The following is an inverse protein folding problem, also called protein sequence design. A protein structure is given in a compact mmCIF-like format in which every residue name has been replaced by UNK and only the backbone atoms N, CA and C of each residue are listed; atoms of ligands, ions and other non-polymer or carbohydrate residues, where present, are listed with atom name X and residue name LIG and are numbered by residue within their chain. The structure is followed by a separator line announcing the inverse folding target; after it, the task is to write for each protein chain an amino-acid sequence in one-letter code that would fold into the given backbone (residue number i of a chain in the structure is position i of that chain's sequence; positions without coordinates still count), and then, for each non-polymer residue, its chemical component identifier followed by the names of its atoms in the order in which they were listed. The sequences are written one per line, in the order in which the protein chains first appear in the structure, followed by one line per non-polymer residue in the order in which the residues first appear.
data_IF_141772823184
#
_entry.id   IF_141772823184
#
_cell.length_a   1.000
_cell.length_b   1.000
_cell.length_c   1.000
_cell.angle_alpha   90.00
_cell.angle_beta   90.00
_cell.angle_gamma   90.00
#
_symmetry.space_group_name_H-M   'P 1'
#
loop_
_entity.id
_entity.type
_entity.pdbx_description
1 polymer ?
#
# COMPACT_ATOMS: atom_id res chain seq x y z
N UNK A 1 21.28 21.38 -10.85
CA UNK A 1 20.86 20.80 -11.86
C UNK A 1 20.15 19.77 -11.29
N UNK A 2 19.12 19.66 -11.94
CA UNK A 2 17.92 18.20 -12.25
C UNK A 2 18.22 17.01 -13.08
N UNK A 3 18.86 15.90 -12.69
CA UNK A 3 18.58 14.82 -13.25
C UNK A 3 17.97 13.22 -13.64
N UNK A 4 17.10 12.99 -14.50
CA UNK A 4 16.47 11.70 -14.28
C UNK A 4 17.37 10.26 -13.74
N UNK A 5 16.54 9.91 -12.53
CA UNK A 5 17.13 8.65 -12.09
C UNK A 5 17.18 7.45 -13.15
N UNK A 6 15.63 7.68 -13.28
CA UNK A 6 14.97 6.24 -14.40
C UNK A 6 13.64 6.41 -14.77
N UNK A 7 13.71 6.39 -16.15
CA UNK A 7 12.20 6.55 -16.61
C UNK A 7 11.75 4.95 -16.57
N UNK A 8 10.81 5.25 -15.45
CA UNK A 8 9.44 3.44 -15.47
C UNK A 8 9.02 3.11 -16.77
N UNK A 9 8.52 1.96 -16.75
CA UNK A 9 7.25 1.71 -17.52
C UNK A 9 6.35 2.58 -17.53
N UNK A 10 5.32 2.20 -18.45
CA UNK A 10 3.87 2.63 -18.36
C UNK A 10 3.30 2.34 -16.88
N UNK A 11 3.22 3.18 -15.90
CA UNK A 11 2.72 3.29 -14.98
C UNK A 11 1.52 3.65 -14.93
N UNK A 12 0.14 3.40 -14.06
CA UNK A 12 -0.96 3.71 -14.33
C UNK A 12 -1.43 4.80 -13.33
N UNK A 13 -2.05 4.92 -12.27
CA UNK A 13 -2.34 5.70 -11.15
C UNK A 13 -1.46 5.06 -10.49
N UNK A 14 -0.50 5.71 -9.70
CA UNK A 14 0.24 5.73 -8.54
C UNK A 14 0.24 6.67 -7.44
N UNK A 15 0.25 6.03 -6.47
CA UNK A 15 0.25 6.50 -4.41
C UNK A 15 1.82 6.63 -3.83
N UNK A 16 2.14 7.52 -3.39
CA UNK A 16 3.34 7.41 -2.55
C UNK A 16 3.17 7.68 -1.44
N UNK A 17 3.73 7.32 -0.56
CA UNK A 17 4.55 7.55 1.07
C UNK A 17 5.52 7.69 1.57
N UNK A 18 5.95 8.73 2.50
CA UNK A 18 7.14 9.12 2.67
C UNK A 18 7.35 8.59 4.15
N UNK A 19 8.14 7.74 4.37
CA UNK A 19 8.69 6.74 5.30
C UNK A 19 9.77 8.01 6.46
N UNK A 20 10.55 6.93 7.44
CA UNK A 20 11.11 7.67 8.07
C UNK A 20 12.59 7.77 7.13
N UNK A 21 13.04 6.17 6.16
CA UNK A 21 14.19 6.50 5.78
C UNK A 21 13.80 5.82 4.31
N UNK A 22 12.60 5.51 3.78
CA UNK A 22 11.86 5.06 2.40
C UNK A 22 11.07 6.29 1.90
N UNK A 23 11.28 6.53 0.74
CA UNK A 23 9.89 6.52 -0.35
C UNK A 23 8.94 5.17 -0.95
N UNK A 24 8.16 4.95 -0.59
CA UNK A 24 7.27 3.99 -1.09
C UNK A 24 6.28 4.58 -2.38
N UNK A 25 6.28 3.80 -3.66
CA UNK A 25 5.73 3.91 -4.26
C UNK A 25 5.31 2.41 -4.88
N UNK A 26 3.51 2.98 -4.56
CA UNK A 26 2.33 1.85 -4.87
C UNK A 26 2.09 2.06 -6.72
N UNK A 27 1.83 1.09 -7.19
CA UNK A 27 1.44 1.37 -8.91
C UNK A 27 0.63 0.06 -9.01
N UNK A 28 -0.17 0.58 -10.05
CA UNK A 28 -1.75 -0.02 -9.87
C UNK A 28 -1.69 -0.72 -11.45
N UNK A 29 -0.02 -1.32 -11.76
CA UNK A 29 0.51 -1.59 -13.08
C UNK A 29 -0.07 -3.05 -13.32
N UNK A 30 -0.47 -3.73 -12.41
CA UNK A 30 -1.17 -5.29 -12.15
C UNK A 30 0.24 -5.99 -11.78
N UNK A 31 1.19 -5.57 -10.81
CA UNK A 31 2.08 -6.44 -11.01
C UNK A 31 2.41 -6.56 -9.45
N UNK A 32 1.58 -5.88 -8.24
CA UNK A 32 1.58 -5.71 -6.99
C UNK A 32 2.83 -5.60 -6.71
N UNK A 33 3.49 -4.22 -7.11
CA UNK A 33 4.43 -4.15 -7.05
C UNK A 33 4.26 -2.59 -6.02
N UNK A 34 5.06 -2.92 -4.61
CA UNK A 34 5.41 -1.39 -4.52
C UNK A 34 6.87 -1.21 -4.26
N UNK A 35 7.77 -0.56 -4.64
CA UNK A 35 8.83 0.19 -5.29
C UNK A 35 9.34 1.28 -3.67
N UNK A 36 10.66 0.39 -2.95
CA UNK A 36 10.85 0.72 -1.88
C UNK A 36 12.75 1.58 -1.83
N UNK A 37 12.24 2.97 -2.48
CA UNK A 37 13.25 3.47 -2.35
C UNK A 37 14.14 4.72 -1.40
N UNK A 38 15.02 4.32 -0.91
CA UNK A 38 15.82 5.12 -0.21
C UNK A 38 15.67 6.65 -0.04
N UNK A 39 15.47 7.23 0.77
CA UNK A 39 15.36 9.21 1.15
C UNK A 39 17.00 9.63 0.23
N UNK A 40 18.12 9.21 0.99
CA UNK A 40 19.06 9.98 1.40
C UNK A 40 19.93 9.60 -0.32
N UNK A 41 19.63 8.49 -0.99
CA UNK A 41 20.70 8.42 -2.42
C UNK A 41 19.35 8.43 -3.49
N UNK A 42 20.25 8.75 -4.54
CA UNK A 42 20.03 8.18 -6.14
C UNK A 42 19.86 7.64 -6.20
N UNK A 43 19.32 6.15 -5.42
CA UNK A 43 19.52 4.60 -5.54
C UNK A 43 18.49 4.10 -6.26
N UNK A 44 18.29 3.04 -6.84
CA UNK A 44 17.13 2.29 -8.00
C UNK A 44 15.58 1.92 -7.18
N UNK A 45 15.78 2.25 -5.75
CA UNK A 45 14.94 1.27 -4.73
C UNK A 45 14.99 -0.11 -4.99
N UNK A 46 14.02 -0.91 -4.19
CA UNK A 46 13.68 -2.16 -4.39
C UNK A 46 12.33 -2.48 -4.87
N UNK A 47 12.05 -3.26 -5.97
CA UNK A 47 10.57 -3.93 -5.74
C UNK A 47 10.12 -4.76 -4.53
N UNK A 48 9.46 -4.84 -4.48
CA UNK A 48 8.32 -5.70 -3.06
C UNK A 48 7.06 -6.24 -3.39
N UNK A 49 7.56 -7.57 -3.97
CA UNK A 49 6.29 -8.23 -4.78
C UNK A 49 5.42 -8.66 -3.82
N UNK A 50 4.43 -8.60 -3.85
CA UNK A 50 2.95 -9.61 -2.81
C UNK A 50 2.38 -10.44 -3.55
N UNK A 51 2.39 -10.49 -4.95
CA UNK A 51 1.81 -11.52 -5.60
C UNK A 51 1.68 -10.68 -6.77
N UNK A 52 0.97 -11.69 -7.83
CA UNK A 52 0.70 -11.43 -8.97
C UNK A 52 -1.13 -10.76 -9.41
N UNK A 53 -1.20 -9.73 -9.85
CA UNK A 53 -2.47 -9.30 -10.39
C UNK A 53 -3.05 -8.57 -8.61
N UNK A 54 -2.10 -8.14 -8.10
CA UNK A 54 -2.52 -7.16 -7.04
C UNK A 54 -2.27 -5.70 -7.90
N UNK A 55 -2.99 -4.62 -7.29
CA UNK A 55 -2.85 -3.08 -7.55
C UNK A 55 -2.62 -2.48 -6.42
N UNK A 56 -1.78 -1.28 -6.25
CA UNK A 56 -1.63 -1.02 -4.95
C UNK A 56 -2.61 0.61 -5.02
N UNK A 57 -3.56 0.73 -4.89
CA UNK A 57 -5.03 2.18 -4.81
C UNK A 57 -4.03 3.13 -3.93
N UNK A 58 -3.58 2.82 -3.02
CA UNK A 58 -3.21 4.06 -2.35
C UNK A 58 -1.70 3.20 -1.31
N UNK A 59 -1.06 4.12 -0.54
CA UNK A 59 -0.10 3.55 0.25
C UNK A 59 0.13 4.82 1.25
N UNK A 60 0.06 4.62 2.74
CA UNK A 60 0.49 5.33 3.61
C UNK A 60 1.61 5.19 4.66
N UNK A 61 2.71 5.54 5.09
CA UNK A 61 3.36 5.86 5.84
C UNK A 61 3.42 6.46 7.04
N UNK A 62 3.85 6.21 7.88
CA UNK A 62 4.18 6.93 9.58
C UNK A 62 5.11 6.69 10.22
N UNK A 63 6.22 6.80 10.25
CA UNK A 63 7.55 6.33 10.69
C UNK A 63 7.85 4.69 10.31
N UNK A 64 8.08 3.89 11.13
CA UNK A 64 8.26 2.45 10.05
C UNK A 64 7.14 1.76 9.91
N UNK A 65 6.05 2.26 10.09
CA UNK A 65 4.08 1.42 9.85
C UNK A 65 4.21 1.99 8.39
N UNK A 66 3.92 1.14 7.76
CA UNK A 66 3.56 1.13 6.23
C UNK A 66 1.69 0.51 6.47
N UNK A 67 1.15 1.35 5.43
CA UNK A 67 -0.22 0.42 5.41
C UNK A 67 -0.54 0.56 3.69
N UNK A 68 -1.03 -0.08 3.15
CA UNK A 68 -1.38 -0.27 1.47
C UNK A 68 -2.71 -0.73 1.52
N UNK A 69 -3.49 -0.30 0.77
CA UNK A 69 -4.61 -0.75 0.19
C UNK A 69 -4.90 -1.41 -1.08
N UNK A 70 -5.06 -2.58 -1.41
CA UNK A 70 -4.67 -3.55 -2.67
C UNK A 70 -5.86 -3.92 -3.34
N UNK A 71 -6.38 -4.21 -4.36
CA UNK A 71 -7.04 -4.57 -5.17
C UNK A 71 -6.17 -5.76 -5.99
N UNK A 72 -6.85 -6.99 -6.09
CA UNK A 72 -6.43 -7.97 -6.93
C UNK A 72 -7.54 -8.10 -8.06
N UNK A 73 -6.92 -8.44 -9.25
CA UNK A 73 -7.59 -8.97 -10.20
C UNK A 73 -7.32 -8.57 -11.69
N UNK A 74 -7.71 -8.87 -12.64
CA UNK A 74 -7.45 -8.24 -14.27
C UNK A 74 -8.37 -6.97 -14.34
N UNK A 75 -8.10 -6.50 -15.50
CA UNK A 75 -8.43 -5.17 -15.84
C UNK A 75 -10.30 -4.70 -15.72
N UNK A 76 -11.10 -5.91 -15.47
CA UNK A 76 -12.57 -5.95 -15.69
C UNK A 76 -13.30 -7.13 -14.55
N UNK A 77 -11.95 -7.88 -13.66
CA UNK A 77 -12.65 -8.34 -12.94
C UNK A 77 -11.83 -8.74 -11.46
N UNK A 78 -12.29 -7.88 -10.55
CA UNK A 78 -11.68 -7.85 -9.31
C UNK A 78 -11.82 -8.74 -8.51
N UNK A 79 -11.23 -9.79 -7.94
CA UNK A 79 -10.83 -10.72 -6.80
C UNK A 79 -11.03 -10.43 -5.76
N UNK A 80 -10.75 -9.45 -5.42
CA UNK A 80 -10.87 -9.19 -4.01
C UNK A 80 -10.03 -7.44 -3.49
N UNK A 81 -10.39 -7.26 -2.31
CA UNK A 81 -9.71 -5.93 -1.56
C UNK A 81 -9.09 -6.85 -0.76
N UNK A 82 -7.46 -6.14 -0.30
CA UNK A 82 -6.67 -6.33 0.69
C UNK A 82 -6.16 -5.08 1.39
N UNK A 83 -5.83 -5.20 2.85
CA UNK A 83 -5.54 -4.25 3.60
C UNK A 83 -3.68 -4.98 3.76
N UNK A 84 -2.86 -4.34 3.52
CA UNK A 84 -1.82 -5.25 3.99
C UNK A 84 -0.88 -3.43 4.25
N UNK A 85 -0.20 -4.35 5.59
CA UNK A 85 0.67 -3.58 6.50
C UNK A 85 1.96 -4.18 6.84
N UNK A 86 2.98 -3.08 7.14
CA UNK A 86 4.24 -3.36 7.38
C UNK A 86 4.53 -2.37 8.81
N UNK A 87 5.65 -3.06 9.80
CA UNK A 87 5.88 -2.62 10.87
C UNK A 87 7.68 -2.28 10.89
N UNK A 88 8.27 -2.48 9.49
CA UNK A 88 9.56 -2.75 9.44
C UNK A 88 10.06 -1.96 8.15
N UNK A 89 9.50 -0.89 7.93
CA UNK A 89 9.63 -0.13 6.59
C UNK A 89 9.33 -1.24 4.91
N UNK A 90 8.87 -1.66 5.25
CA UNK A 90 8.67 -2.87 3.95
C UNK A 90 8.96 -3.80 3.83
N UNK A 91 10.10 -4.26 4.98
CA UNK A 91 10.85 -5.26 4.89
C UNK A 91 9.94 -6.60 5.07
N UNK A 92 8.92 -6.41 5.80
CA UNK A 92 7.81 -7.96 6.34
C UNK A 92 6.57 -7.29 6.16
N UNK A 93 6.03 -8.04 5.52
CA UNK A 93 4.23 -7.22 5.06
C UNK A 93 3.55 -8.26 5.95
N UNK A 94 2.44 -7.61 6.31
CA UNK A 94 0.98 -8.78 6.70
C UNK A 94 -0.29 -8.26 6.18
N UNK A 95 -0.80 -9.31 5.86
CA UNK A 95 -2.20 -9.27 5.21
C UNK A 95 -3.21 -8.99 6.60
N UNK A 96 -3.65 -7.63 6.95
CA UNK A 96 -4.83 -7.39 7.95
C UNK A 96 -6.26 -7.57 7.67
N UNK A 97 -6.37 -7.10 6.59
CA UNK A 97 -8.08 -7.59 5.97
C UNK A 97 -8.24 -7.89 4.97
N UNK A 98 -9.02 -8.85 4.38
CA UNK A 98 -9.25 -9.01 3.27
C UNK A 98 -10.84 -9.09 2.96
N UNK A 99 -11.35 -8.26 2.27
CA UNK A 99 -12.88 -8.27 1.87
C UNK A 99 -12.99 -9.04 0.64
N UNK A 100 -13.85 -10.12 0.85
CA UNK A 100 -14.39 -10.79 -0.24
C UNK A 100 -15.41 -10.92 0.05
N UNK A 101 -16.26 -10.74 -0.93
CA UNK A 101 -17.72 -10.90 -0.75
C UNK A 101 -18.28 -11.79 -2.07
N UNK A 102 -17.59 -13.15 -1.80
CA UNK A 102 -18.64 -14.00 -2.72
C UNK A 102 -19.22 -13.90 -4.37
N UNK A 103 -17.92 -12.95 -5.35
CA UNK A 103 -18.43 -12.92 -6.42
C UNK A 103 -18.91 -11.64 -6.96
N UNK A 104 -18.79 -10.75 -5.86
CA UNK A 104 -19.44 -9.45 -6.27
C UNK A 104 -18.02 -8.47 -6.49
N UNK A 105 -18.29 -7.14 -7.32
CA UNK A 105 -16.91 -6.53 -7.44
C UNK A 105 -16.80 -6.44 -6.48
N UNK A 106 -15.82 -6.15 -5.09
CA UNK A 106 -15.74 -5.54 -4.33
C UNK A 106 -14.63 -4.59 -4.41
N UNK A 107 -15.52 -3.25 -3.94
CA UNK A 107 -14.27 -2.26 -3.58
C UNK A 107 -13.31 -1.85 -3.41
N UNK A 108 -12.39 -1.44 -4.01
CA UNK A 108 -10.82 -0.87 -3.50
C UNK A 108 -11.38 0.09 -2.33
N UNK A 109 -10.50 -0.12 -1.14
CA UNK A 109 -9.84 0.90 -0.05
C UNK A 109 -9.92 2.42 -0.63
N UNK A 110 -10.90 3.11 -0.32
CA UNK A 110 -11.09 4.53 -0.57
C UNK A 110 -9.99 5.34 -0.59
N UNK A 111 -9.31 6.16 -1.51
CA UNK A 111 -8.11 6.57 -1.60
C UNK A 111 -7.86 7.67 -0.19
N UNK A 112 -9.02 8.03 0.25
CA UNK A 112 -9.23 9.00 1.29
C UNK A 112 -8.64 7.74 2.72
N UNK A 113 -8.85 6.56 2.81
CA UNK A 113 -8.22 5.82 3.64
C UNK A 113 -6.53 5.35 4.20
N UNK A 114 -5.64 6.78 2.89
CA UNK A 114 -4.51 6.40 2.76
C UNK A 114 -3.96 7.82 4.33
N UNK A 115 -4.92 8.32 4.55
CA UNK A 115 -4.86 9.66 6.02
C UNK A 115 -4.73 8.96 7.15
N UNK A 116 -3.86 8.68 7.79
CA UNK A 116 -3.30 8.58 9.20
C UNK A 116 -4.06 9.88 9.99
N UNK A 117 -4.47 9.32 11.04
CA UNK A 117 -5.13 10.65 12.44
C UNK A 117 -3.59 10.51 13.09
N UNK A 118 -3.44 11.87 14.17
CA UNK A 118 -2.47 12.03 15.12
C UNK A 118 -2.05 11.08 15.84
N UNK A 119 -2.39 10.11 15.61
CA UNK A 119 -1.87 9.13 16.73
C UNK A 119 -1.76 7.80 15.97
N UNK A 120 -1.65 8.17 14.88
CA UNK A 120 -1.68 6.54 13.55
C UNK A 120 -2.28 5.55 14.02
N UNK A 121 -3.59 5.96 13.79
CA UNK A 121 -5.07 5.34 13.52
C UNK A 121 -4.78 5.35 11.78
N UNK A 122 -5.06 4.45 11.14
CA UNK A 122 -5.88 4.44 9.79
C UNK A 122 -7.17 3.97 10.36
N UNK A 123 -8.30 5.11 9.50
CA UNK A 123 -9.09 4.39 8.82
C UNK A 123 -9.81 4.51 7.81
N UNK A 124 -10.65 3.74 7.64
CA UNK A 124 -10.15 3.11 6.00
C UNK A 124 -12.03 2.00 5.82
N UNK A 125 -12.59 2.67 4.35
CA UNK A 125 -13.69 1.94 4.26
C UNK A 125 -13.34 1.47 3.11
N UNK A 126 -14.52 0.60 2.55
CA UNK A 126 -14.83 -0.15 1.35
C UNK A 126 -15.86 0.39 0.12
N UNK A 127 -15.42 0.08 -0.73
CA UNK A 127 -16.95 0.46 -1.55
C UNK A 127 -18.01 -0.21 -1.46
N UNK A 128 -18.05 -1.69 -0.25
CA UNK A 128 -18.83 -2.03 -0.01
C UNK A 128 -19.43 -1.47 1.56
N UNK A 129 -19.19 -0.38 1.77
CA UNK A 129 -19.52 0.24 2.92
C UNK A 129 -19.20 0.07 4.05
N UNK A 130 -17.98 -0.60 4.19
CA UNK A 130 -17.27 -1.63 5.47
C UNK A 130 -16.62 -0.70 5.91
N UNK A 131 -16.45 0.21 7.34
CA UNK A 131 -15.36 0.76 7.99
C UNK A 131 -14.85 0.32 8.78
N UNK A 132 -13.67 0.17 9.11
CA UNK A 132 -12.82 -0.12 10.03
C UNK A 132 -11.58 0.88 10.52
N UNK A 133 -11.24 0.71 11.71
CA UNK A 133 -10.18 1.76 12.72
C UNK A 133 -9.16 0.86 13.01
N UNK A 134 -7.71 1.25 12.33
CA UNK A 134 -6.78 0.29 12.18
C UNK A 134 -5.33 0.98 13.32
N UNK A 135 -4.77 0.26 14.20
CA UNK A 135 -3.73 0.07 14.46
C UNK A 135 -2.27 -0.36 15.17
N UNK A 136 -1.59 -0.36 14.48
CA UNK A 136 -0.26 -1.72 15.13
C UNK A 136 -0.54 -1.61 16.80
N UNK A 137 -0.95 -2.50 17.36
CA UNK A 137 -0.64 -2.89 19.07
C UNK A 137 0.86 -2.24 19.19
N UNK A 138 0.94 -2.05 20.70
CA UNK A 138 2.41 -1.33 21.20
C UNK A 138 2.47 -3.10 21.30
N UNK A 139 4.14 -3.58 21.04
CA UNK A 139 4.37 -4.87 22.01
C UNK A 139 4.64 -4.65 23.06
N UNK A 140 3.92 -5.54 23.84
CA UNK A 140 3.80 -5.56 25.56
C UNK A 140 5.58 -5.61 25.32
N UNK A 141 6.36 -4.76 26.11
CA UNK A 141 7.89 -5.36 26.68
C UNK A 141 7.26 -6.65 27.57
N UNK A 142 7.36 -7.51 27.53
CA UNK A 142 7.61 -8.38 28.96
C UNK A 142 8.92 -7.77 29.21
#
# INVERSE_FOLDING_TARGET
MWRWIKRGGKQGHTDVAIGERYVFWGSDDNLGRVLRAPRDTAGDGRTLLWEPDHHVSWVVAQSRQIYAGTLTGERKKTGGAYLVASADEGATWQKLLEDADGGAPLGAFYAESRRLSAGGWLYCATLSGRTYRIRRAPQNSR
#
